data_IF_247058768731
#
_entry.id   IF_247058768731
#
_cell.length_a   1.000
_cell.length_b   1.000
_cell.length_c   1.000
_cell.angle_alpha   90.00
_cell.angle_beta   90.00
_cell.angle_gamma   90.00
#
_symmetry.space_group_name_H-M   'P 1'
#
loop_
_entity.id
_entity.type
_entity.pdbx_description
1 polymer ?
#
# COMPACT_ATOMS: atom_id res chain seq x y z
N UNK A 1 4.95 -16.10 23.80
CA UNK A 1 3.63 -16.52 24.49
C UNK A 1 3.60 -17.78 23.04
N UNK A 2 3.47 -18.87 23.94
CA UNK A 2 2.97 -20.49 23.17
C UNK A 2 1.66 -20.38 22.57
N UNK A 3 1.98 -20.34 21.04
CA UNK A 3 0.72 -20.54 19.94
C UNK A 3 0.10 -21.76 20.00
N UNK A 4 1.14 -22.60 20.35
CA UNK A 4 0.87 -24.39 20.23
C UNK A 4 0.86 -24.62 19.03
N UNK A 5 1.35 -26.01 18.44
CA UNK A 5 0.85 -26.96 17.36
C UNK A 5 0.14 -27.08 17.24
N UNK A 6 -0.75 -26.54 16.22
CA UNK A 6 -2.26 -26.56 15.77
C UNK A 6 -1.90 -27.98 14.30
N UNK A 7 -2.78 -29.03 15.21
CA UNK A 7 -2.69 -30.06 13.78
C UNK A 7 -3.90 -30.12 12.61
N UNK A 8 -2.85 -30.13 11.75
CA UNK A 8 -3.60 -29.91 10.76
C UNK A 8 -5.15 -30.44 10.21
N UNK A 9 -5.36 -31.77 10.20
CA UNK A 9 -6.82 -32.39 10.57
C UNK A 9 -8.06 -31.53 11.21
N UNK A 10 -7.63 -31.40 12.19
CA UNK A 10 -8.20 -31.04 13.22
C UNK A 10 -8.68 -29.31 12.89
N UNK A 11 -7.71 -28.68 12.71
CA UNK A 11 -7.82 -27.00 11.71
C UNK A 11 -9.02 -27.37 10.80
N UNK A 12 -8.56 -28.29 9.73
CA UNK A 12 -9.50 -28.68 8.23
C UNK A 12 -11.22 -28.95 8.74
N UNK A 13 -10.96 -29.83 9.37
CA UNK A 13 -12.38 -30.35 10.67
C UNK A 13 -13.18 -29.02 11.30
N UNK A 14 -11.92 -28.11 12.04
CA UNK A 14 -13.09 -26.85 12.76
C UNK A 14 -13.30 -25.69 11.77
N UNK A 15 -12.63 -25.23 10.58
CA UNK A 15 -12.99 -24.83 9.03
C UNK A 15 -14.21 -25.44 8.83
N UNK A 16 -14.59 -26.60 8.61
CA UNK A 16 -15.24 -27.34 7.82
C UNK A 16 -16.85 -27.30 9.26
N UNK A 17 -16.78 -27.35 9.93
CA UNK A 17 -17.48 -27.32 11.23
C UNK A 17 -18.28 -25.66 11.54
N UNK A 18 -17.17 -24.51 11.28
CA UNK A 18 -17.86 -23.63 10.95
C UNK A 18 -18.39 -23.21 9.33
N UNK A 19 -18.31 -23.86 8.86
CA UNK A 19 -19.03 -24.00 7.28
C UNK A 19 -17.67 -22.64 6.62
N UNK A 20 -16.34 -22.27 7.16
CA UNK A 20 -15.49 -21.61 6.47
C UNK A 20 -15.07 -22.01 5.37
N UNK A 21 -15.68 -21.20 4.21
CA UNK A 21 -15.00 -21.64 2.82
C UNK A 21 -13.51 -21.69 2.79
N UNK A 22 -12.52 -21.49 3.28
CA UNK A 22 -11.09 -21.37 3.51
C UNK A 22 -10.37 -22.42 3.26
N UNK A 23 -9.02 -22.56 2.95
CA UNK A 23 -8.57 -23.84 2.60
C UNK A 23 -7.22 -23.70 3.79
N UNK A 24 -6.57 -24.44 4.44
CA UNK A 24 -5.77 -24.95 5.70
C UNK A 24 -4.45 -26.05 4.99
N UNK A 25 -3.28 -25.42 4.96
CA UNK A 25 -2.54 -26.71 4.70
C UNK A 25 -0.92 -25.92 5.27
N UNK A 26 -0.45 -26.82 5.03
CA UNK A 26 1.21 -26.83 5.41
C UNK A 26 1.84 -25.60 4.32
N UNK A 27 2.39 -24.36 5.09
CA UNK A 27 3.16 -23.19 4.43
C UNK A 27 4.55 -23.34 5.22
N UNK A 28 4.91 -22.17 4.02
CA UNK A 28 6.31 -21.71 4.65
C UNK A 28 6.34 -21.08 5.99
N UNK A 29 5.71 -20.78 6.67
CA UNK A 29 5.26 -19.85 8.06
C UNK A 29 4.86 -20.72 8.85
N UNK A 30 3.82 -21.59 8.87
CA UNK A 30 2.62 -22.68 9.60
C UNK A 30 4.28 -23.76 10.00
N UNK A 31 5.15 -23.74 9.41
CA UNK A 31 5.98 -25.10 9.75
C UNK A 31 7.51 -24.39 10.77
N UNK A 32 7.18 -22.90 10.96
CA UNK A 32 8.09 -22.18 11.76
C UNK A 32 8.05 -22.61 13.43
N UNK A 33 8.93 -22.11 14.12
CA UNK A 33 8.99 -22.00 15.85
C UNK A 33 7.77 -21.08 15.91
N UNK A 34 6.86 -21.02 16.82
CA UNK A 34 6.45 -20.03 18.02
C UNK A 34 7.01 -18.76 17.94
N UNK A 35 8.00 -19.12 18.05
CA UNK A 35 9.41 -17.33 18.27
C UNK A 35 9.39 -16.90 16.60
N UNK A 36 9.38 -17.66 16.19
CA UNK A 36 9.56 -17.02 14.66
C UNK A 36 8.71 -16.64 13.95
N UNK A 37 7.34 -17.42 14.14
CA UNK A 37 5.77 -16.81 13.76
C UNK A 37 5.88 -15.55 14.66
N UNK A 38 5.95 -15.14 15.82
CA UNK A 38 5.77 -13.95 16.47
C UNK A 38 6.66 -12.97 15.86
N UNK A 39 7.54 -13.59 15.63
CA UNK A 39 8.56 -12.26 15.59
C UNK A 39 8.35 -11.80 13.87
N UNK A 40 7.21 -12.59 12.80
CA UNK A 40 6.78 -12.20 11.75
C UNK A 40 5.76 -11.02 12.27
N UNK A 41 5.52 -11.02 12.92
CA UNK A 41 4.40 -9.91 13.35
C UNK A 41 4.86 -8.28 14.39
N UNK A 42 3.90 -7.55 14.52
CA UNK A 42 4.67 -6.11 15.14
C UNK A 42 3.98 -4.90 14.70
N UNK A 43 2.53 -5.16 14.14
CA UNK A 43 1.78 -3.98 14.39
C UNK A 43 1.01 -4.08 16.02
N UNK A 44 1.64 -2.64 16.64
CA UNK A 44 1.15 -2.54 18.08
C UNK A 44 0.53 -1.52 17.84
N UNK A 45 -0.93 -1.48 18.34
CA UNK A 45 -1.75 -0.11 18.60
C UNK A 45 -1.15 1.16 19.13
N UNK A 46 -1.05 2.05 19.12
CA UNK A 46 -0.64 3.30 19.93
C UNK A 46 -1.43 2.78 21.47
N UNK A 47 -0.32 3.28 22.71
CA UNK A 47 -1.45 3.54 23.65
C UNK A 47 -2.34 5.01 23.47
N UNK A 48 -3.63 4.97 24.06
CA UNK A 48 -4.36 5.38 23.90
C UNK A 48 -5.48 5.27 22.23
N UNK A 49 -5.26 4.64 21.45
CA UNK A 49 -5.96 4.19 20.29
C UNK A 49 -6.31 2.53 20.33
N UNK A 50 -7.32 2.83 19.68
CA UNK A 50 -8.07 0.85 19.97
C UNK A 50 -7.33 -0.24 19.77
N UNK A 51 -7.58 -0.68 20.82
CA UNK A 51 -6.25 -2.42 21.08
C UNK A 51 -7.07 -2.95 19.98
N UNK A 52 -6.30 -4.01 19.56
CA UNK A 52 -6.76 -4.97 18.34
C UNK A 52 -8.25 -6.02 18.79
N UNK A 53 -8.45 -6.06 19.92
CA UNK A 53 -10.13 -6.63 20.18
C UNK A 53 -11.13 -5.79 19.81
N UNK A 54 -10.91 -4.11 20.22
CA UNK A 54 -11.49 -2.96 19.78
C UNK A 54 -11.57 -2.87 18.24
N UNK A 55 -10.65 -3.07 17.44
CA UNK A 55 -10.65 -3.20 15.96
C UNK A 55 -11.49 -4.06 15.19
N UNK A 56 -11.47 -5.67 15.95
CA UNK A 56 -12.15 -6.14 15.33
C UNK A 56 -13.18 -6.20 15.69
N UNK A 57 -13.85 -5.57 16.52
CA UNK A 57 -15.26 -5.16 16.95
C UNK A 57 -16.01 -4.50 16.08
N UNK A 58 -15.09 -3.30 15.92
CA UNK A 58 -15.69 -1.80 14.65
C UNK A 58 -15.58 -2.72 13.39
N UNK A 59 -14.62 -3.45 13.01
CA UNK A 59 -14.45 -4.36 11.98
C UNK A 59 -16.22 -4.60 11.84
N UNK A 60 -16.38 -5.60 12.69
CA UNK A 60 -17.44 -6.62 12.58
C UNK A 60 -18.93 -5.84 12.72
N UNK A 61 -18.69 -4.72 13.73
CA UNK A 61 -20.39 -3.93 13.47
C UNK A 61 -20.47 -3.17 11.74
N UNK A 62 -19.48 -2.78 11.62
CA UNK A 62 -19.76 -1.97 9.71
C UNK A 62 -19.71 -2.94 9.42
N UNK A 63 -19.11 -4.31 9.13
CA UNK A 63 -19.54 -5.18 8.03
C UNK A 63 -21.19 -5.96 8.11
N UNK A 64 -21.62 -6.09 9.33
CA UNK A 64 -22.93 -6.25 9.52
C UNK A 64 -24.01 -5.06 9.49
N UNK A 65 -23.52 -3.65 9.21
CA UNK A 65 -24.18 -2.82 9.05
C UNK A 65 -24.03 -2.53 7.50
N UNK A 66 -23.29 -2.95 6.86
CA UNK A 66 -23.46 -2.87 5.59
C UNK A 66 -24.18 -4.49 4.60
N UNK A 67 -24.23 -5.50 5.50
CA UNK A 67 -25.08 -6.38 5.19
C UNK A 67 -26.53 -6.09 5.05
N UNK A 68 -27.13 -4.98 5.94
CA UNK A 68 -28.09 -4.70 6.24
C UNK A 68 -28.89 -3.67 5.19
N UNK A 69 -27.92 -3.20 4.77
CA UNK A 69 -28.05 -2.07 3.52
C UNK A 69 -28.36 -2.73 1.83
N UNK A 70 -28.49 -4.27 2.09
CA UNK A 70 -28.82 -4.72 0.62
C UNK A 70 -27.59 -4.90 -0.30
N UNK A 71 -27.65 -5.75 -1.10
CA UNK A 71 -26.39 -6.09 -1.60
C UNK A 71 -26.64 -5.39 -3.22
N UNK A 72 -26.84 -4.22 -2.97
CA UNK A 72 -27.07 -3.56 -4.52
C UNK A 72 -26.82 -2.30 -4.18
N UNK A 73 -26.91 -1.35 -3.30
CA UNK A 73 -25.62 -0.69 -2.36
C UNK A 73 -24.76 -0.49 -2.67
N UNK A 74 -23.97 -0.67 -3.82
CA UNK A 74 -22.12 -0.61 -3.78
C UNK A 74 -21.92 0.96 -3.21
N UNK A 75 -20.65 1.34 -3.09
CA UNK A 75 -20.07 2.80 -2.71
C UNK A 75 -20.33 3.25 -4.32
N UNK A 76 -21.19 4.23 -3.88
CA UNK A 76 -21.83 4.89 -5.42
C UNK A 76 -20.53 5.35 -6.39
N UNK A 77 -20.62 4.65 -7.34
CA UNK A 77 -19.29 4.63 -8.03
C UNK A 77 -17.60 3.43 -8.33
N UNK A 78 -18.31 2.93 -6.95
CA UNK A 78 -16.98 1.87 -6.95
C UNK A 78 -17.32 0.36 -7.81
N UNK A 79 -16.71 0.02 -8.35
CA UNK A 79 -16.88 -1.99 -8.99
C UNK A 79 -17.24 -2.95 -8.02
N UNK A 80 -18.39 -3.76 -8.09
CA UNK A 80 -18.83 -4.69 -7.48
C UNK A 80 -17.00 -5.63 -7.01
N UNK A 81 -16.20 -5.73 -7.63
CA UNK A 81 -14.90 -6.28 -7.33
C UNK A 81 -13.83 -5.28 -8.51
N UNK A 82 -12.63 -5.89 -7.91
CA UNK A 82 -11.61 -4.71 -8.53
C UNK A 82 -10.27 -5.72 -7.52
N UNK A 83 -9.44 -6.02 -9.07
CA UNK A 83 -8.06 -5.99 -8.47
C UNK A 83 -6.75 -5.49 -8.99
N UNK A 84 -6.07 -4.83 -8.66
CA UNK A 84 -4.53 -4.50 -9.06
C UNK A 84 -3.53 -5.08 -9.94
N UNK A 85 -4.02 -6.16 -9.69
CA UNK A 85 -3.41 -7.15 -10.79
C UNK A 85 -3.46 -8.00 -12.05
N UNK A 86 -4.41 -7.43 -12.14
CA UNK A 86 -5.52 -7.47 -13.04
C UNK A 86 -6.48 -6.00 -13.89
N UNK A 87 -5.81 -4.75 -13.53
CA UNK A 87 -6.17 -3.85 -14.10
C UNK A 87 -6.24 -3.35 -15.79
N UNK A 88 -7.03 -3.38 -16.64
CA UNK A 88 -6.75 -3.26 -17.82
C UNK A 88 -5.97 -3.90 -18.72
N UNK A 89 -5.77 -5.28 -17.85
CA UNK A 89 -4.97 -6.19 -18.65
C UNK A 89 -3.39 -6.39 -17.70
N UNK A 90 -3.23 -5.07 -17.23
CA UNK A 90 -1.62 -5.05 -16.21
C UNK A 90 -1.79 -5.29 -15.34
N UNK A 91 -0.59 -5.30 -14.70
CA UNK A 91 -0.49 -6.08 -12.82
C UNK A 91 0.47 -4.42 -12.14
N UNK A 92 -0.40 -3.95 -11.31
CA UNK A 92 0.13 -2.49 -11.18
C UNK A 92 1.18 -3.09 -9.81
N UNK A 93 1.11 -4.43 -9.09
CA UNK A 93 1.57 -5.17 -7.55
C UNK A 93 3.26 -5.43 -7.95
N UNK A 94 3.67 -4.59 -7.02
CA UNK A 94 5.09 -5.55 -7.11
C UNK A 94 5.35 -6.64 -6.48
N UNK A 95 6.17 -7.02 -6.64
CA UNK A 95 6.54 -8.89 -6.63
C UNK A 95 6.69 -8.84 -4.89
N UNK A 96 6.07 -10.20 -4.25
CA UNK A 96 6.48 -10.50 -3.17
C UNK A 96 7.23 -10.55 -2.40
N UNK A 97 7.86 -9.99 -1.64
CA UNK A 97 8.87 -10.11 0.09
C UNK A 97 8.89 -10.91 0.47
N UNK A 98 9.42 -10.76 1.66
CA UNK A 98 9.80 -11.66 3.13
C UNK A 98 10.20 -10.86 3.95
N UNK A 99 9.61 -10.40 4.53
CA UNK A 99 10.18 -9.62 6.05
C UNK A 99 10.97 -10.62 6.91
N UNK A 100 10.88 -12.31 6.46
CA UNK A 100 11.93 -12.90 7.25
C UNK A 100 11.40 -12.74 8.65
N UNK A 101 12.40 -13.18 9.70
CA UNK A 101 12.46 -13.23 11.21
C UNK A 101 12.16 -11.97 12.06
N UNK A 102 11.70 -10.66 11.79
CA UNK A 102 11.58 -9.56 12.30
C UNK A 102 10.22 -8.93 12.07
N UNK A 103 9.95 -8.11 12.93
CA UNK A 103 8.63 -7.13 13.08
C UNK A 103 8.57 -5.92 12.63
N UNK A 104 8.83 -6.07 11.30
CA UNK A 104 9.04 -4.64 10.11
C UNK A 104 7.78 -4.79 9.19
N UNK A 105 6.78 -5.89 9.53
CA UNK A 105 5.61 -5.61 9.31
C UNK A 105 4.81 -4.15 8.45
N UNK A 106 5.20 -3.84 9.19
CA UNK A 106 4.47 -2.08 8.88
C UNK A 106 5.15 -1.53 8.11
N UNK A 107 6.52 -1.73 7.73
CA UNK A 107 7.30 -0.93 6.31
C UNK A 107 6.87 -1.50 5.62
N UNK A 108 6.95 -3.03 5.20
CA UNK A 108 6.69 -3.73 4.28
C UNK A 108 5.13 -3.38 3.95
N UNK A 109 3.82 -3.59 4.35
CA UNK A 109 2.26 -2.68 4.65
C UNK A 109 2.40 -1.58 3.70
N UNK A 110 3.54 -0.48 4.39
CA UNK A 110 3.63 1.02 4.00
C UNK A 110 4.18 1.09 2.46
N UNK A 111 5.14 0.37 2.44
CA UNK A 111 6.17 0.26 1.02
C UNK A 111 5.20 -0.15 -0.26
N UNK A 112 4.30 -1.93 0.25
CA UNK A 112 4.07 -2.38 -0.97
C UNK A 112 2.69 -0.87 -1.51
N UNK A 113 2.18 -0.61 -0.37
CA UNK A 113 0.84 0.21 -0.82
C UNK A 113 1.44 1.61 -1.50
N UNK A 114 2.75 2.14 -0.46
CA UNK A 114 3.51 3.26 -1.70
C UNK A 114 3.49 3.06 -3.34
N UNK A 115 3.91 1.79 -3.69
CA UNK A 115 4.98 1.05 -4.69
C UNK A 115 4.00 0.87 -5.96
N UNK A 116 2.62 0.29 -5.01
CA UNK A 116 0.95 -0.02 -5.78
C UNK A 116 0.94 1.50 -6.32
N UNK A 117 0.58 2.29 -5.53
CA UNK A 117 -0.20 3.72 -5.42
C UNK A 117 1.16 4.65 -6.80
N UNK A 118 2.48 4.52 -6.55
CA UNK A 118 3.48 4.96 -7.71
C UNK A 118 3.18 4.41 -8.67
N UNK A 119 2.67 3.65 -9.26
CA UNK A 119 2.89 2.48 -10.44
C UNK A 119 1.60 3.16 -11.02
N UNK A 120 0.73 2.98 -10.28
CA UNK A 120 -0.94 3.76 -10.27
C UNK A 120 -1.16 4.93 -10.71
N UNK A 121 -0.47 6.03 -9.94
CA UNK A 121 -0.47 7.44 -10.24
C UNK A 121 0.51 7.60 -11.56
N UNK A 122 1.19 7.11 -11.77
CA UNK A 122 1.92 6.88 -13.20
C UNK A 122 1.67 6.48 -14.53
N UNK A 123 0.38 5.81 -13.98
CA UNK A 123 -0.20 4.87 -15.66
C UNK A 123 0.70 3.86 -15.96
N UNK A 124 1.59 3.38 -14.91
CA UNK A 124 2.94 2.35 -15.66
C UNK A 124 2.89 1.23 -14.59
N UNK A 125 2.27 0.16 -15.14
CA UNK A 125 2.50 -1.21 -14.44
C UNK A 125 3.75 -1.73 -14.03
N UNK A 126 4.61 -1.57 -15.62
CA UNK A 126 5.86 -1.41 -15.54
C UNK A 126 7.06 -0.55 -15.04
N UNK A 127 6.59 0.49 -13.96
CA UNK A 127 7.60 1.64 -13.17
C UNK A 127 8.24 0.32 -12.22
N UNK A 128 9.84 0.56 -12.60
CA UNK A 128 10.93 -0.39 -11.69
C UNK A 128 11.15 0.77 -10.42
N UNK A 129 9.82 0.49 -9.68
CA UNK A 129 10.02 0.90 -8.48
C UNK A 129 10.20 -0.17 -7.34
N UNK A 130 10.85 0.18 -6.30
CA UNK A 130 11.39 -0.71 -5.29
C UNK A 130 12.20 -0.35 -4.31
N UNK A 131 11.23 0.23 -2.99
CA UNK A 131 11.80 0.95 -2.35
C UNK A 131 12.04 0.16 -1.07
N UNK A 132 13.02 0.46 -0.27
CA UNK A 132 14.01 0.55 1.00
C UNK A 132 13.21 -0.12 2.23
N UNK A 133 12.00 -0.75 2.23
CA UNK A 133 11.69 -1.61 3.69
C UNK A 133 13.22 -1.44 4.95
N UNK A 134 14.26 -1.57 4.61
CA UNK A 134 15.33 -1.33 5.42
C UNK A 134 15.54 -0.32 6.12
N UNK A 135 15.39 0.85 4.99
CA UNK A 135 15.45 2.08 5.23
C UNK A 135 14.50 2.57 6.43
N UNK A 136 13.28 2.20 6.30
CA UNK A 136 11.98 2.80 6.71
C UNK A 136 12.03 2.31 7.97
N UNK A 137 12.55 0.54 8.24
CA UNK A 137 12.32 0.18 9.63
C UNK A 137 13.58 0.44 10.26
N UNK A 138 15.39 -0.11 9.83
CA UNK A 138 16.40 0.04 10.06
C UNK A 138 17.11 0.95 11.18
N UNK A 139 16.90 2.21 9.76
CA UNK A 139 16.93 3.55 10.19
C UNK A 139 15.71 4.29 11.01
N UNK A 140 14.73 4.71 10.33
CA UNK A 140 13.35 5.33 10.78
C UNK A 140 12.86 4.93 12.42
N UNK A 141 12.26 3.95 12.22
CA UNK A 141 11.40 3.20 13.08
C UNK A 141 12.29 2.98 14.05
N UNK A 142 14.10 2.34 14.00
CA UNK A 142 14.86 2.11 15.16
C UNK A 142 15.08 3.74 15.55
N UNK A 143 15.37 4.66 14.89
CA UNK A 143 15.63 5.86 15.73
C UNK A 143 14.06 6.66 16.67
N UNK A 144 12.93 5.86 16.61
CA UNK A 144 12.20 5.96 17.28
C UNK A 144 12.33 5.27 18.30
N UNK A 145 13.02 3.93 18.80
CA UNK A 145 12.89 3.14 19.92
C UNK A 145 12.50 1.71 19.19
N UNK A 146 11.92 1.77 18.12
CA UNK A 146 11.46 0.52 17.62
C UNK A 146 12.32 -0.70 16.75
N UNK A 147 12.05 -2.19 16.88
CA UNK A 147 12.38 -2.66 16.40
C UNK A 147 12.45 -4.06 16.50
N UNK A 148 12.97 -5.47 15.76
CA UNK A 148 12.26 -6.85 15.16
C UNK A 148 11.59 -7.15 16.72
N UNK A 149 11.29 -6.94 17.50
CA UNK A 149 10.62 -7.44 18.61
C UNK A 149 9.86 -6.18 19.23
N UNK A 150 9.51 -5.02 18.89
CA UNK A 150 8.51 -4.28 19.54
C UNK A 150 7.89 -3.98 18.72
N UNK A 151 7.60 -3.96 17.54
CA UNK A 151 6.17 -3.72 16.50
C UNK A 151 6.90 -2.17 16.47
N UNK A 152 5.60 -1.68 15.65
CA UNK A 152 5.65 -0.47 14.77
C UNK A 152 3.96 0.00 14.69
N UNK A 153 4.03 1.18 14.39
CA UNK A 153 2.86 1.44 13.67
C UNK A 153 2.17 2.21 12.18
N UNK A 154 1.68 2.36 11.55
CA UNK A 154 1.86 2.85 9.93
C UNK A 154 2.05 4.70 10.30
N UNK A 155 1.62 4.93 11.10
CA UNK A 155 1.12 6.78 11.24
C UNK A 155 2.35 7.56 10.94
N UNK A 156 3.71 6.18 11.41
CA UNK A 156 5.24 7.13 11.49
C UNK A 156 5.52 7.04 10.13
N UNK A 157 5.30 5.40 10.02
CA UNK A 157 5.90 5.08 8.53
C UNK A 157 5.31 5.85 7.15
N UNK A 158 4.18 6.20 7.60
CA UNK A 158 3.37 7.62 6.13
C UNK A 158 4.06 8.62 6.47
N UNK A 159 4.75 9.32 7.89
CA UNK A 159 4.93 10.26 8.15
C UNK A 159 6.15 10.24 7.40
N UNK A 160 7.27 9.10 7.61
CA UNK A 160 8.25 9.51 7.43
C UNK A 160 8.39 9.77 5.71
N UNK A 161 7.30 8.86 4.71
CA UNK A 161 7.08 8.83 3.40
C UNK A 161 6.99 10.57 2.97
N UNK A 162 6.03 10.78 3.68
CA UNK A 162 6.38 12.06 3.38
C UNK A 162 6.94 13.13 3.41
N UNK A 163 7.67 13.65 4.35
CA UNK A 163 8.43 14.73 5.06
C UNK A 163 9.78 14.24 4.76
N UNK A 164 10.06 12.96 4.97
CA UNK A 164 11.72 12.26 4.60
C UNK A 164 11.97 11.83 3.29
N UNK A 165 10.99 10.67 3.20
CA UNK A 165 10.98 9.99 1.54
C UNK A 165 11.69 9.03 1.60
N UNK A 166 11.50 7.70 0.61
CA UNK A 166 12.19 6.86 0.78
C UNK A 166 13.24 6.44 -0.16
N UNK A 167 14.75 5.48 -0.09
CA UNK A 167 15.34 5.52 -0.65
C UNK A 167 14.55 3.98 -1.71
N UNK A 168 15.35 3.84 -2.69
CA UNK A 168 14.83 2.29 -3.18
C UNK A 168 16.15 1.20 -2.54
N UNK A 169 15.64 0.01 -2.83
CA UNK A 169 16.08 -1.12 -2.35
C UNK A 169 17.71 -1.15 -2.31
N UNK A 170 17.85 -0.67 -4.05
CA UNK A 170 19.54 -1.02 -3.83
C UNK A 170 20.57 0.05 -3.44
N UNK A 171 19.54 0.43 -3.03
CA UNK A 171 20.06 2.18 -1.94
C UNK A 171 20.54 1.45 -0.69
N UNK A 172 19.52 0.59 -0.13
CA UNK A 172 19.75 -0.24 1.33
C UNK A 172 18.74 -1.57 0.97
N UNK A 173 19.64 -2.61 0.86
CA UNK A 173 18.54 -3.71 0.66
C UNK A 173 18.13 -4.50 2.35
N UNK A 174 17.31 -4.69 2.44
CA UNK A 174 16.67 -5.72 3.25
C UNK A 174 17.25 -6.88 3.93
N UNK A 175 17.62 -7.20 4.79
CA UNK A 175 18.13 -8.71 4.92
C UNK A 175 17.38 -9.06 6.85
N UNK A 176 16.49 -9.63 6.26
CA UNK A 176 15.72 -10.08 7.79
C UNK A 176 16.49 -10.41 9.16
N UNK A 177 15.73 -9.77 10.44
CA UNK A 177 16.99 -9.16 11.45
C UNK A 177 17.09 -8.35 12.28
N UNK A 178 17.42 -8.02 12.84
CA UNK A 178 18.14 -6.44 13.20
C UNK A 178 19.77 -6.53 12.26
N UNK A 179 19.53 -5.17 11.12
CA UNK A 179 20.50 -4.91 10.62
C UNK A 179 20.93 -3.30 11.02
N UNK A 180 21.92 -3.20 11.27
CA UNK A 180 22.42 -1.47 11.29
C UNK A 180 21.84 -0.50 10.37
N UNK A 181 21.35 0.64 10.50
CA UNK A 181 21.14 1.73 9.32
C UNK A 181 22.60 1.65 8.17
N UNK A 182 22.31 1.81 7.10
CA UNK A 182 23.32 2.22 5.69
C UNK A 182 22.72 2.52 4.96
N UNK A 183 23.04 3.53 4.81
CA UNK A 183 22.35 4.17 2.96
C UNK A 183 23.61 4.46 2.51
N UNK A 184 23.48 4.22 1.11
CA UNK A 184 24.33 4.56 0.02
C UNK A 184 24.92 5.70 -0.38
N UNK A 185 25.92 5.78 -0.43
CA UNK A 185 26.60 7.62 -0.38
C UNK A 185 25.74 8.58 -1.22
N UNK A 186 25.24 8.30 -2.12
CA UNK A 186 24.31 9.32 -2.64
C UNK A 186 22.84 8.94 -2.68
N UNK A 187 22.36 8.74 -1.12
CA UNK A 187 20.59 8.32 -0.90
C UNK A 187 19.56 9.61 -0.90
N UNK A 188 20.27 11.01 -0.93
CA UNK A 188 19.61 12.37 -1.23
C UNK A 188 19.02 12.41 -1.83
N UNK A 189 19.47 11.56 -3.20
CA UNK A 189 19.73 12.11 -4.37
C UNK A 189 18.48 11.06 -5.15
N UNK A 190 18.27 9.95 -4.19
CA UNK A 190 17.07 9.11 -4.85
C UNK A 190 15.64 8.74 -3.82
N UNK A 191 15.22 9.93 -3.45
CA UNK A 191 13.97 9.92 -2.65
C UNK A 191 12.54 9.94 -3.19
N UNK A 192 12.32 8.96 -3.17
CA UNK A 192 11.03 8.79 -3.42
C UNK A 192 9.89 9.40 -2.44
N UNK A 193 8.86 10.62 -2.42
CA UNK A 193 8.62 11.27 -1.10
C UNK A 193 6.94 10.63 -1.70
N UNK A 194 6.03 10.69 -0.52
CA UNK A 194 4.58 10.77 -1.24
C UNK A 194 4.06 12.18 -0.64
N UNK A 195 2.87 12.63 -1.71
CA UNK A 195 2.19 14.23 -1.32
C UNK A 195 1.36 14.36 -0.38
N UNK A 196 1.25 13.01 0.20
CA UNK A 196 0.13 13.37 1.60
C UNK A 196 -0.51 11.60 1.72
N UNK A 197 -0.84 11.52 2.80
CA UNK A 197 -1.50 10.70 3.59
C UNK A 197 -2.91 11.16 4.22
N UNK A 198 -3.34 9.96 4.65
CA UNK A 198 -4.88 10.17 5.49
C UNK A 198 -5.02 8.25 5.97
N UNK A 199 -6.27 8.95 7.26
CA UNK A 199 -6.87 7.29 6.98
C UNK A 199 -8.27 6.74 6.59
N UNK A 200 -8.77 6.31 6.38
CA UNK A 200 -10.26 5.84 6.05
C UNK A 200 -10.98 4.79 7.35
N UNK A 201 -12.51 5.04 7.16
CA UNK A 201 -12.75 3.93 8.62
C UNK A 201 -13.98 3.36 7.87
N UNK A 202 -14.51 3.84 6.42
CA UNK A 202 -15.31 3.22 5.97
C UNK A 202 -15.75 2.17 5.09
N UNK A 203 -16.14 1.39 4.81
CA UNK A 203 -15.95 0.26 4.16
C UNK A 203 -16.04 0.96 2.54
N UNK A 204 -16.69 1.39 2.39
CA UNK A 204 -17.20 2.01 1.08
C UNK A 204 -15.94 3.53 0.67
N UNK A 205 -15.72 3.89 1.50
CA UNK A 205 -14.14 5.00 1.59
C UNK A 205 -13.22 3.90 0.64
N UNK A 206 -12.95 2.82 1.65
CA UNK A 206 -11.75 1.92 1.34
C UNK A 206 -11.82 1.31 -0.05
N UNK A 207 -13.41 0.72 -0.38
CA UNK A 207 -13.32 0.59 -1.88
C UNK A 207 -13.77 1.67 -3.03
N UNK A 208 -14.05 2.57 -2.80
CA UNK A 208 -13.50 3.58 -3.54
C UNK A 208 -12.47 4.26 -3.95
N UNK A 209 -11.32 4.51 -3.04
CA UNK A 209 -9.86 4.76 -3.05
C UNK A 209 -9.28 3.10 -3.65
N UNK A 210 -9.71 1.78 -3.13
CA UNK A 210 -9.04 0.86 -3.66
C UNK A 210 -8.77 1.12 -5.33
N UNK A 211 -10.55 0.77 -5.96
CA UNK A 211 -11.04 0.51 -6.93
C UNK A 211 -10.28 2.34 -8.02
N UNK A 212 -10.12 3.16 -7.68
CA UNK A 212 -9.14 4.88 -8.16
C UNK A 212 -7.99 5.23 -8.30
N UNK A 213 -7.43 5.08 -6.88
CA UNK A 213 -6.02 5.40 -6.71
C UNK A 213 -5.50 4.59 -6.21
N UNK A 214 -5.35 3.68 -5.48
CA UNK A 214 -4.48 2.40 -5.41
C UNK A 214 -4.65 1.95 -4.16
N UNK A 215 -3.33 0.77 -4.13
CA UNK A 215 -3.60 -0.04 -3.17
C UNK A 215 -2.99 1.19 -2.15
N UNK A 216 -3.94 0.37 -0.10
CA UNK A 216 -4.02 0.45 0.68
C UNK A 216 -3.20 0.16 2.23
N UNK A 217 -2.65 0.33 2.83
CA UNK A 217 -1.94 -0.42 4.08
C UNK A 217 -3.20 -0.87 5.16
N UNK A 218 -3.14 -1.81 5.85
CA UNK A 218 -4.24 -2.09 6.75
C UNK A 218 -3.16 -2.78 8.02
N UNK A 219 -4.07 -2.68 9.00
CA UNK A 219 -3.34 -3.57 10.32
C UNK A 219 -4.54 -4.56 11.13
N UNK A 220 -4.14 -5.82 10.81
CA UNK A 220 -5.23 -6.57 11.54
C UNK A 220 -4.44 -7.88 12.59
N UNK A 221 -5.83 -8.31 13.20
CA UNK A 221 -5.08 -9.01 14.06
C UNK A 221 -4.60 -10.65 13.72
N UNK A 222 -3.66 -11.11 13.97
CA UNK A 222 -3.24 -12.46 13.43
C UNK A 222 -3.47 -13.68 14.73
N UNK A 223 -4.50 -14.84 14.15
CA UNK A 223 -4.18 -15.72 15.06
C UNK A 223 -3.82 -16.80 14.26
N UNK A 224 -3.15 -18.46 15.25
CA UNK A 224 -2.45 -18.93 14.72
C UNK A 224 -2.74 -20.00 13.47
N UNK A 225 -4.00 -20.16 13.19
CA UNK A 225 -4.77 -20.92 12.37
C UNK A 225 -4.71 -19.95 11.07
N UNK A 226 -3.83 -18.78 11.19
CA UNK A 226 -3.79 -17.76 9.98
C UNK A 226 -2.21 -18.24 9.84
N UNK A 227 -0.92 -18.91 10.25
CA UNK A 227 -0.27 -19.35 9.60
C UNK A 227 -0.38 -20.69 8.43
N UNK A 228 -1.48 -20.83 8.90
CA UNK A 228 -1.61 -22.44 7.97
C UNK A 228 -2.89 -21.94 6.20
N UNK A 229 -3.00 -20.61 6.29
CA UNK A 229 -3.52 -19.96 5.25
C UNK A 229 -3.40 -21.01 4.23
N UNK A 230 -3.87 -21.42 3.53
CA UNK A 230 -3.13 -22.06 1.47
C UNK A 230 -4.12 -21.51 0.25
N UNK A 231 -5.93 -21.25 1.17
CA UNK A 231 -6.34 -20.19 0.11
C UNK A 231 -7.62 -19.92 0.34
N UNK A 232 -8.37 -19.50 -0.17
CA UNK A 232 -9.89 -19.02 -0.52
C UNK A 232 -10.22 -17.71 0.35
N UNK A 233 -11.30 -17.18 1.22
CA UNK A 233 -11.63 -16.21 1.48
C UNK A 233 -12.09 -16.87 2.88
N UNK A 234 -10.45 -16.28 4.25
CA UNK A 234 -10.03 -16.63 5.29
C UNK A 234 -10.97 -15.68 6.14
N UNK A 235 -11.27 -16.98 7.39
CA UNK A 235 -12.67 -16.04 8.62
C UNK A 235 -11.79 -16.96 9.89
N UNK A 236 -10.86 -16.41 10.28
CA UNK A 236 -10.52 -17.01 12.03
C UNK A 236 -11.84 -18.07 12.27
N UNK A 237 -11.35 -19.48 13.11
CA UNK A 237 -12.04 -19.76 13.07
C UNK A 237 -11.68 -20.81 15.04
N UNK A 238 -10.11 -20.82 14.84
CA UNK A 238 -9.49 -21.17 16.03
C UNK A 238 -8.52 -20.68 16.35
N UNK A 239 -7.30 -21.51 17.22
CA UNK A 239 -6.21 -21.18 17.54
C UNK A 239 -5.98 -19.78 18.33
N UNK A 240 -4.85 -19.62 19.10
CA UNK A 240 -4.41 -18.88 20.02
C UNK A 240 -4.33 -17.11 19.33
N UNK A 241 -4.68 -15.96 20.00
CA UNK A 241 -4.10 -14.66 19.45
C UNK A 241 -2.17 -15.26 19.23
N UNK A 242 -2.11 -14.31 18.11
CA UNK A 242 -0.25 -14.16 17.95
C UNK A 242 -0.19 -12.83 18.08
N UNK A 243 -0.77 -11.81 17.36
CA UNK A 243 -0.21 -10.38 17.66
C UNK A 243 -0.91 -9.77 16.49
N UNK A 244 -0.90 -8.63 16.66
CA UNK A 244 -0.76 -7.56 15.20
C UNK A 244 -0.07 -7.62 13.63
N UNK A 245 -0.30 -7.89 12.63
CA UNK A 245 -0.04 -7.44 11.24
C UNK A 245 -0.47 -6.91 10.69
N UNK A 246 0.59 -5.90 9.85
CA UNK A 246 0.22 -4.86 8.68
C UNK A 246 0.20 -5.40 6.83
N UNK A 247 -0.20 -5.22 6.31
CA UNK A 247 -0.53 -5.77 4.53
C UNK A 247 -0.73 -4.82 3.82
N UNK A 248 -0.76 -5.09 2.59
CA UNK A 248 -1.46 -4.12 1.51
C UNK A 248 -2.58 -4.49 0.89
N UNK A 249 -3.75 -3.75 1.24
CA UNK A 249 -4.79 -3.98 0.29
C UNK A 249 -5.09 -3.62 -0.96
N UNK A 250 -5.12 -4.57 -1.98
CA UNK A 250 -5.26 -4.60 -3.24
C UNK A 250 -6.12 -4.76 -4.41
N UNK A 251 -7.32 -5.25 -3.86
CA UNK A 251 -8.76 -5.47 -4.08
C UNK A 251 -9.56 -6.09 -3.57
N UNK A 252 -10.72 -5.69 -3.82
CA UNK A 252 -11.58 -7.03 -2.87
C UNK A 252 -12.58 -7.49 -4.07
N UNK A 253 -13.08 -8.08 -3.46
CA UNK A 253 -14.71 -9.13 -4.15
C UNK A 253 -16.25 -9.22 -3.23
N UNK A 254 -16.87 -8.27 -4.02
CA UNK A 254 -18.41 -8.20 -2.89
C UNK A 254 -18.98 -9.64 -3.12
N UNK A 255 -19.17 -10.20 -3.98
CA UNK A 255 -19.95 -11.31 -4.29
C UNK A 255 -19.38 -12.48 -3.37
N UNK A 256 -17.74 -12.73 -3.14
CA UNK A 256 -17.28 -13.14 -2.01
C UNK A 256 -17.33 -12.97 -0.92
N UNK A 257 -17.25 -11.13 -0.79
CA UNK A 257 -17.42 -10.70 0.62
C UNK A 257 -16.01 -10.24 1.14
N UNK A 258 -14.78 -10.71 0.72
CA UNK A 258 -13.99 -10.27 0.67
C UNK A 258 -12.48 -8.97 0.56
N UNK A 259 -11.61 -9.14 1.10
CA UNK A 259 -10.56 -7.96 0.80
C UNK A 259 -9.23 -8.85 -0.07
N UNK A 260 -8.79 -8.33 -0.59
CA UNK A 260 -7.55 -9.37 -1.29
C UNK A 260 -6.39 -8.34 -0.64
N UNK A 261 -5.67 -9.32 -0.66
CA UNK A 261 -4.30 -8.50 0.06
C UNK A 261 -2.83 -9.12 -0.07
N UNK A 262 -1.66 -7.98 -0.27
CA UNK A 262 -0.53 -8.72 -0.39
C UNK A 262 0.19 -8.80 0.83
N UNK A 263 0.49 -10.01 1.00
CA UNK A 263 1.25 -10.27 2.10
C UNK A 263 3.17 -10.34 2.06
N UNK A 264 3.86 -10.11 2.90
CA UNK A 264 5.30 -9.53 3.17
C UNK A 264 5.76 -11.18 3.68
N UNK A 265 5.23 -12.17 3.92
CA UNK A 265 6.01 -13.57 4.12
C UNK A 265 6.54 -14.90 3.05
N UNK A 266 6.77 -14.18 2.06
CA UNK A 266 7.34 -14.66 0.47
C UNK A 266 6.49 -15.29 -0.23
N UNK A 267 6.28 -16.25 -1.36
CA UNK A 267 5.40 -16.87 -1.76
C UNK A 267 5.22 -18.46 -1.80
N UNK A 268 6.23 -18.38 -0.71
CA UNK A 268 5.46 -20.44 -0.10
C UNK A 268 4.56 -20.00 0.55
N UNK A 269 3.70 -18.88 0.67
CA UNK A 269 2.69 -19.03 1.99
C UNK A 269 1.80 -17.96 1.42
N UNK A 270 0.34 -18.55 1.61
CA UNK A 270 -0.91 -18.45 0.85
C UNK A 270 -1.32 -18.64 -0.44
N UNK A 271 -1.96 -17.73 -1.29
CA UNK A 271 -1.76 -17.84 -2.41
C UNK A 271 -0.98 -17.21 -3.27
N UNK A 272 0.15 -18.14 -3.07
CA UNK A 272 1.69 -17.37 -3.80
C UNK A 272 2.11 -16.00 -3.10
N UNK A 273 1.95 -16.02 -1.44
CA UNK A 273 2.06 -14.64 -1.39
C UNK A 273 0.81 -14.16 -0.85
N UNK A 274 -0.20 -13.80 -1.66
CA UNK A 274 -1.62 -13.11 -1.24
C UNK A 274 -2.23 -13.63 -0.57
N UNK A 275 -2.73 -13.15 -0.01
CA UNK A 275 -4.88 -13.75 0.75
C UNK A 275 -6.13 -13.43 0.70
N UNK A 276 -6.71 -13.83 0.81
CA UNK A 276 -8.42 -13.44 0.81
C UNK A 276 -9.07 -13.38 2.11
N UNK A 277 -9.51 -12.61 2.84
CA UNK A 277 -9.63 -12.29 3.94
C UNK A 277 -11.49 -12.02 4.22
N UNK A 278 -12.58 -12.65 5.09
CA UNK A 278 -13.89 -11.64 4.61
C UNK A 278 -13.74 -10.39 5.49
N UNK A 279 -14.81 -9.27 5.02
CA UNK A 279 -15.04 -8.19 5.41
C UNK A 279 -15.66 -7.76 7.06
N UNK A 280 -14.87 -7.31 7.71
CA UNK A 280 -15.49 -7.26 8.99
C UNK A 280 -14.22 -8.49 10.25
N UNK A 281 -13.36 -9.30 9.73
CA UNK A 281 -12.89 -10.21 10.31
C UNK A 281 -11.34 -9.68 10.75
N UNK A 282 -11.20 -10.26 11.85
CA UNK A 282 -9.61 -10.03 12.34
C UNK A 282 -9.28 -8.69 12.22
N UNK A 283 -10.34 -7.43 12.00
CA UNK A 283 -10.03 -5.87 12.54
C UNK A 283 -9.28 -5.61 11.06
N UNK A 284 -9.50 -6.85 9.84
CA UNK A 284 -8.82 -5.60 8.54
C UNK A 284 -8.96 -4.67 7.68
N UNK A 285 -10.31 -4.33 8.20
CA UNK A 285 -11.31 -2.95 7.75
C UNK A 285 -12.17 -2.41 8.93
N UNK A 286 -10.82 -2.18 9.68
CA UNK A 286 -10.78 -1.36 11.40
C UNK A 286 -10.31 0.22 10.92
N UNK A 287 -9.25 -0.13 9.77
CA UNK A 287 -9.06 1.57 9.79
C UNK A 287 -8.02 1.35 8.33
N UNK A 288 -7.29 1.93 7.59
CA UNK A 288 -6.36 1.75 6.28
C UNK A 288 -5.86 2.88 6.31
N UNK A 289 -4.37 2.83 5.70
CA UNK A 289 -3.74 3.95 5.31
C UNK A 289 -3.05 4.07 3.77
N UNK A 290 -3.52 5.83 3.58
CA UNK A 290 -3.73 5.84 2.12
C UNK A 290 -2.62 6.88 1.73
N UNK A 291 -1.75 6.91 1.03
CA UNK A 291 -0.85 7.43 0.01
C UNK A 291 -1.62 8.31 -1.00
N UNK A 292 -1.85 9.65 -0.92
CA UNK A 292 -2.61 10.09 -1.61
C UNK A 292 -2.00 10.14 -3.54
N UNK A 293 -0.90 10.42 -3.13
CA UNK A 293 -0.08 10.02 -4.01
C UNK A 293 1.65 10.10 -4.33
N UNK A 294 2.24 10.48 -5.17
CA UNK A 294 4.01 10.59 -4.86
C UNK A 294 4.03 12.01 -5.63
N UNK A 295 4.98 13.03 -4.76
CA UNK A 295 5.46 13.91 -4.30
C UNK A 295 6.41 13.97 -5.46
N UNK A 296 6.16 14.23 -7.05
CA UNK A 296 6.74 14.50 -8.10
C UNK A 296 7.67 15.52 -8.09
N UNK A 297 8.97 15.77 -7.38
CA UNK A 297 10.13 16.86 -7.61
C UNK A 297 11.54 16.56 -8.58
N UNK A 298 11.20 16.80 -9.00
CA UNK A 298 12.80 17.04 -10.04
C UNK A 298 12.17 17.33 -11.86
N UNK A 299 13.10 17.29 -12.03
CA UNK A 299 13.20 17.34 -13.89
C UNK A 299 12.58 16.20 -14.72
N UNK A 300 11.21 16.28 -15.09
CA UNK A 300 11.13 15.56 -16.64
C UNK A 300 11.85 16.03 -17.74
N UNK A 301 12.60 15.61 -18.40
CA UNK A 301 13.75 15.44 -19.42
C UNK A 301 13.18 15.25 -20.39
N UNK A 302 13.67 15.97 -21.45
CA UNK A 302 13.04 15.46 -23.07
C UNK A 302 11.34 15.14 -23.46
N UNK A 303 10.93 15.30 -22.82
CA UNK A 303 8.94 15.07 -23.23
C UNK A 303 8.43 15.66 -24.18
N UNK A 304 7.65 14.87 -24.45
CA UNK A 304 6.53 15.24 -25.49
C UNK A 304 4.92 15.58 -25.20
N UNK A 305 5.09 16.76 -25.70
CA UNK A 305 3.33 17.43 -25.24
C UNK A 305 2.29 16.54 -26.06
N UNK A 306 1.16 16.11 -25.53
CA UNK A 306 0.44 15.40 -26.20
C UNK A 306 -0.63 16.70 -26.17
N UNK A 307 -1.22 17.51 -24.94
CA UNK A 307 -2.12 18.25 -24.90
C UNK A 307 -2.05 19.50 -23.80
N UNK A 308 -2.75 20.57 -24.02
CA UNK A 308 -2.90 21.23 -23.43
C UNK A 308 -4.06 21.63 -23.37
N UNK A 309 -4.33 22.08 -21.78
CA UNK A 309 -6.40 22.21 -20.84
C UNK A 309 -5.90 23.50 -20.51
N UNK A 310 -6.80 24.68 -20.44
CA UNK A 310 -7.37 25.55 -19.54
C UNK A 310 -8.60 26.13 -19.59
N UNK A 311 -9.19 26.83 -18.48
CA UNK A 311 -10.41 27.13 -18.30
C UNK A 311 -10.42 28.46 -17.78
N UNK A 312 -11.56 29.34 -17.92
CA UNK A 312 -11.67 30.78 -17.61
C UNK A 312 -11.58 31.09 -16.17
N UNK A 313 -10.76 29.76 -15.34
CA UNK A 313 -10.49 30.36 -13.73
C UNK A 313 -9.15 30.73 -13.94
N UNK A 314 -9.14 31.43 -12.63
CA UNK A 314 -7.21 32.24 -12.41
C UNK A 314 -6.61 30.93 -11.78
N UNK A 315 -5.46 30.60 -13.10
CA UNK A 315 -4.43 30.14 -12.80
C UNK A 315 -4.77 28.61 -13.18
N UNK A 316 -5.86 27.98 -14.13
CA UNK A 316 -5.84 26.84 -14.16
C UNK A 316 -5.92 26.33 -15.19
N UNK A 317 -4.75 26.36 -15.40
CA UNK A 317 -4.25 25.52 -16.92
C UNK A 317 -3.18 23.90 -16.66
N UNK A 318 -3.58 22.90 -17.44
CA UNK A 318 -3.04 21.77 -17.84
C UNK A 318 -1.99 21.04 -18.60
N UNK A 319 -1.25 20.55 -18.55
CA UNK A 319 -0.59 19.81 -19.92
C UNK A 319 -0.12 18.49 -19.70
N UNK A 320 -1.00 17.84 -20.36
CA UNK A 320 -0.81 16.53 -21.01
C UNK A 320 0.59 15.63 -21.76
N UNK A 321 1.74 15.43 -20.49
CA UNK A 321 3.01 15.62 -20.67
C UNK A 321 2.95 13.64 -21.47
N UNK A 322 3.54 13.34 -22.21
CA UNK A 322 2.85 11.32 -22.92
C UNK A 322 3.50 11.02 -22.00
N UNK A 323 4.77 11.32 -21.05
CA UNK A 323 5.63 10.02 -20.29
C UNK A 323 4.97 10.07 -19.26
N UNK A 324 3.86 11.36 -18.51
CA UNK A 324 3.33 11.00 -16.90
C UNK A 324 2.16 11.78 -16.80
N UNK A 325 1.42 12.04 -18.09
CA UNK A 325 -0.19 12.32 -17.81
C UNK A 325 0.02 13.96 -17.65
N UNK A 326 -0.92 14.10 -17.48
CA UNK A 326 -1.91 15.68 -17.13
C UNK A 326 -1.06 15.84 -16.07
N UNK A 327 -0.88 17.02 -15.60
CA UNK A 327 0.01 17.81 -14.65
C UNK A 327 -0.06 19.56 -14.97
N UNK A 328 -0.54 20.04 -13.59
CA UNK A 328 -0.64 21.08 -13.72
C UNK A 328 0.10 21.98 -13.66
N UNK A 329 0.01 23.28 -14.48
CA UNK A 329 1.04 24.67 -14.64
C UNK A 329 0.86 25.41 -13.52
N UNK A 330 1.48 25.94 -12.88
CA UNK A 330 1.26 27.20 -11.56
C UNK A 330 2.94 27.84 -11.21
N UNK A 331 3.40 28.24 -12.13
CA UNK A 331 4.51 29.10 -11.78
C UNK A 331 3.91 30.66 -10.78
N UNK A 332 5.13 31.19 -10.45
CA UNK A 332 4.61 31.93 -9.17
C UNK A 332 3.95 33.15 -9.79
N UNK A 333 4.16 33.67 -11.09
CA UNK A 333 2.83 34.96 -11.51
C UNK A 333 2.69 34.40 -12.93
N UNK A 334 1.40 35.29 -13.59
CA UNK A 334 0.54 35.01 -14.82
C UNK A 334 1.75 35.40 -15.96
N UNK A 335 2.34 36.27 -16.31
CA UNK A 335 3.26 36.88 -17.04
C UNK A 335 4.26 35.25 -17.35
N UNK A 336 4.44 34.50 -16.60
CA UNK A 336 5.59 33.10 -16.23
C UNK A 336 4.23 31.88 -16.99
N UNK A 337 3.15 32.19 -16.91
CA UNK A 337 2.14 31.18 -17.36
C UNK A 337 1.42 31.54 -18.59
N UNK A 338 1.33 32.74 -18.85
CA UNK A 338 1.60 33.18 -20.28
C UNK A 338 2.62 32.21 -21.45
N UNK A 339 3.60 32.64 -21.10
CA UNK A 339 4.75 31.90 -21.56
C UNK A 339 4.76 30.88 -21.59
N UNK A 340 4.89 29.94 -20.64
CA UNK A 340 4.57 28.84 -20.51
C UNK A 340 3.90 28.30 -21.39
N UNK A 341 2.57 29.01 -21.29
CA UNK A 341 1.50 28.31 -22.38
C UNK A 341 1.71 28.28 -23.84
N UNK A 342 2.56 29.44 -23.92
CA UNK A 342 3.08 29.87 -25.62
C UNK A 342 4.27 29.05 -26.03
N UNK A 343 4.96 28.64 -25.44
CA UNK A 343 5.54 28.13 -25.32
C UNK A 343 5.66 26.16 -25.45
N UNK A 344 4.95 25.93 -24.81
CA UNK A 344 3.98 24.62 -24.79
C UNK A 344 2.92 24.30 -26.07
N UNK A 345 2.52 25.08 -26.57
CA UNK A 345 1.60 24.83 -27.73
C UNK A 345 2.45 25.88 -29.03
N UNK A 346 3.52 26.07 -28.79
CA UNK A 346 4.43 25.94 -29.73
C UNK A 346 5.56 24.37 -30.29
N UNK A 347 5.95 24.44 -28.37
CA UNK A 347 6.87 23.09 -28.81
C UNK A 347 5.63 21.68 -29.27
N UNK A 348 4.40 21.40 -29.24
CA UNK A 348 3.36 20.67 -29.45
C UNK A 348 3.36 20.66 -30.66
N UNK A 349 3.27 21.86 -31.63
CA UNK A 349 2.87 22.36 -32.97
C UNK A 349 4.33 21.56 -33.71
N UNK A 350 5.19 21.91 -33.24
CA UNK A 350 6.27 21.38 -33.86
C UNK A 350 6.95 20.20 -33.09
N UNK A 351 6.60 19.36 -32.17
CA UNK A 351 7.14 18.23 -31.89
C UNK A 351 8.33 18.11 -31.14
N UNK A 352 8.89 19.35 -30.57
CA UNK A 352 9.89 19.61 -30.06
C UNK A 352 9.97 18.74 -28.40
N UNK A 353 10.31 18.84 -27.87
CA UNK A 353 11.10 18.25 -26.29
C UNK A 353 11.06 19.40 -25.59
N UNK A 354 10.44 18.85 -24.55
CA UNK A 354 10.07 19.99 -23.53
C UNK A 354 10.76 19.05 -22.12
N UNK A 355 11.69 20.12 -21.38
CA UNK A 355 11.96 19.74 -20.05
C UNK A 355 11.29 20.03 -19.31
N UNK A 356 11.02 20.05 -18.00
CA UNK A 356 9.80 20.15 -17.21
C UNK A 356 10.36 19.96 -15.61
N UNK A 357 10.45 21.44 -14.69
CA UNK A 357 10.39 21.50 -13.97
C UNK A 357 9.48 21.45 -13.00
N UNK A 358 8.91 20.18 -11.77
CA UNK A 358 7.88 19.73 -11.27
C UNK A 358 8.15 19.86 -9.75
N UNK A 359 7.35 20.17 -9.10
CA UNK A 359 7.17 20.28 -7.57
C UNK A 359 5.99 19.94 -6.81
N UNK A 360 6.14 18.59 -6.31
CA UNK A 360 4.93 17.72 -6.21
C UNK A 360 3.93 17.38 -7.09
N UNK A 361 4.28 16.87 -8.31
CA UNK A 361 3.35 17.13 -9.44
C UNK A 361 2.90 18.16 -9.96
N UNK A 362 3.48 19.77 -9.90
CA UNK A 362 3.06 20.35 -10.51
C UNK A 362 4.58 21.11 -11.23
N UNK A 363 4.17 21.49 -12.02
CA UNK A 363 5.06 21.79 -13.25
C UNK A 363 5.34 24.00 -13.05
N UNK A 364 6.58 23.74 -12.63
CA UNK A 364 6.76 25.08 -11.86
C UNK A 364 7.69 25.80 -12.89
N UNK A 365 8.67 25.25 -13.84
CA UNK A 365 9.25 25.76 -14.78
C UNK A 365 9.54 25.06 -16.22
N UNK A 366 9.57 25.36 -17.49
CA UNK A 366 9.86 24.55 -18.73
C UNK A 366 10.62 25.07 -19.23
N UNK A 367 11.69 24.05 -20.03
CA UNK A 367 12.50 24.52 -20.71
C UNK A 367 12.36 23.93 -22.33
N UNK A 368 12.18 25.14 -23.08
CA UNK A 368 11.83 24.53 -24.69
C UNK A 368 12.95 24.27 -25.55
N UNK A 369 13.58 22.94 -26.19
CA UNK A 369 14.70 23.08 -27.15
C UNK A 369 14.40 23.13 -28.61
#
# INVERSE_FOLDING_TARGET
>A
MALGTINLGDLQGAIARAGAGWQAGATSVSQLSDDQKILRLGAVPPAGTASLEEREQQAAAKAQAGAGIGAGIGAVGAPASFDWRNSGGQNYITPIEDQGGCGSCVAFGTIAAIEGTARVYRGNANLAVDLSEAQLFYCYARSQGYGCSTGWWPNNAFDFAKNSGLVDAACFPYTAGDQACNLCGDWQSRLTLISGWHTVNQIADMKAWVSSRGPVSTCFTVYNDFFYYAGGVYRHVTGALAGGHCVSVIGYDDANGCWICKNSWGTGWGEGGFFRIAYGNCGIDAEMWLAEGIADTGWIRGAHIAGLWTIDQDRNAWVYVAAVGWRKLSPDNDNILLDMLSQLAAAKASKRTVDFYQEQGVIKQIYVY
#
